data_IF_154898838355
#
_entry.id   IF_154898838355
#
_cell.length_a   1.000
_cell.length_b   1.000
_cell.length_c   1.000
_cell.angle_alpha   90.00
_cell.angle_beta   90.00
_cell.angle_gamma   90.00
#
_symmetry.space_group_name_H-M   'P 1'
#
loop_
_entity.id
_entity.type
_entity.pdbx_description
1 polymer ?
#
# COMPACT_ATOMS: atom_id res chain seq x y z
N UNK A 1 4.13 -10.47 -1.76
CA UNK A 1 3.65 -9.37 -0.37
C UNK A 1 3.13 -9.68 0.36
N UNK A 2 1.57 -9.02 -0.57
CA UNK A 2 -0.02 -9.00 0.34
C UNK A 2 -0.44 -10.52 0.47
N UNK A 3 -0.71 -11.35 -0.15
CA UNK A 3 -1.10 -12.75 0.25
C UNK A 3 0.01 -12.99 1.23
N UNK A 4 1.17 -13.13 1.25
CA UNK A 4 1.92 -13.96 2.57
C UNK A 4 1.43 -13.12 3.43
N UNK A 5 1.64 -11.75 3.75
CA UNK A 5 1.08 -10.82 5.00
C UNK A 5 -0.25 -11.20 5.10
N UNK A 6 -1.37 -11.05 4.30
CA UNK A 6 -2.90 -11.28 4.77
C UNK A 6 -2.92 -13.04 5.68
N UNK A 7 -2.09 -14.00 4.15
CA UNK A 7 -2.48 -15.20 5.25
C UNK A 7 -1.74 -15.23 6.23
N UNK A 8 -0.64 -15.12 6.56
CA UNK A 8 0.21 -15.07 7.59
C UNK A 8 -0.64 -15.01 9.00
N UNK A 9 -0.88 -13.10 8.98
CA UNK A 9 -1.90 -12.31 9.93
C UNK A 9 -3.30 -12.96 9.96
N UNK A 10 -3.83 -13.91 8.95
CA UNK A 10 -5.00 -14.70 9.19
C UNK A 10 -4.74 -16.07 9.88
N UNK A 11 -3.84 -16.59 9.92
CA UNK A 11 -3.45 -17.60 10.06
C UNK A 11 -3.08 -18.01 11.53
N UNK A 12 -1.99 -16.76 11.98
CA UNK A 12 -1.48 -16.78 13.45
C UNK A 12 -2.78 -16.87 14.10
N UNK A 13 -3.95 -16.44 14.12
CA UNK A 13 -4.99 -15.74 15.67
C UNK A 13 -5.52 -17.79 15.73
N UNK A 14 -5.98 -18.44 14.59
CA UNK A 14 -6.38 -19.72 15.04
C UNK A 14 -5.43 -21.02 15.30
N UNK A 15 -4.26 -20.88 15.08
CA UNK A 15 -3.11 -21.40 15.50
C UNK A 15 -3.37 -21.64 16.96
N UNK A 16 -3.16 -20.16 17.21
CA UNK A 16 -2.72 -19.78 18.65
C UNK A 16 -3.87 -20.34 19.39
N UNK A 17 -5.32 -20.01 19.62
CA UNK A 17 -6.16 -20.34 19.88
C UNK A 17 -6.33 -21.76 20.21
N UNK A 18 -6.03 -22.48 19.09
CA UNK A 18 -5.98 -24.31 18.94
C UNK A 18 -4.95 -24.37 20.12
N UNK A 19 -3.64 -23.96 19.91
CA UNK A 19 -2.23 -24.31 20.46
C UNK A 19 -2.87 -24.28 22.24
N UNK A 20 -3.13 -23.10 22.38
CA UNK A 20 -3.97 -22.59 23.97
C UNK A 20 -4.94 -23.88 24.38
N UNK A 21 -5.28 -23.90 23.75
CA UNK A 21 -6.73 -25.24 23.78
C UNK A 21 -6.25 -26.42 24.43
N UNK A 22 -5.23 -26.18 23.05
CA UNK A 22 -4.20 -28.60 23.22
C UNK A 22 -3.57 -28.09 24.78
N UNK A 23 -3.09 -26.97 25.31
CA UNK A 23 -2.16 -27.02 26.31
C UNK A 23 -3.06 -27.02 27.65
N UNK A 24 -4.28 -26.65 27.60
CA UNK A 24 -5.09 -26.34 28.59
C UNK A 24 -5.96 -27.87 29.04
N UNK A 25 -6.26 -28.88 27.68
CA UNK A 25 -6.53 -30.16 27.30
C UNK A 25 -5.45 -31.13 27.69
N UNK A 26 -4.14 -30.70 27.33
CA UNK A 26 -2.62 -31.39 28.38
C UNK A 26 -3.02 -31.69 30.06
N UNK A 27 -3.29 -30.15 30.41
CA UNK A 27 -3.29 -30.21 32.23
C UNK A 27 -4.27 -30.33 32.69
N UNK A 28 -5.21 -30.84 32.23
CA UNK A 28 -7.02 -31.90 32.48
C UNK A 28 -7.52 -30.25 32.74
N UNK A 29 -7.33 -29.28 32.69
CA UNK A 29 -8.81 -28.09 32.65
C UNK A 29 -8.88 -27.57 32.05
N UNK A 30 -9.85 -28.44 30.97
CA UNK A 30 -9.97 -28.03 29.52
C UNK A 30 -11.10 -26.84 29.57
N UNK A 31 -10.35 -25.48 28.39
CA UNK A 31 -11.20 -24.41 28.84
C UNK A 31 -11.66 -24.10 27.12
N UNK A 32 -12.52 -23.80 26.15
CA UNK A 32 -13.10 -23.10 24.84
C UNK A 32 -12.28 -21.97 24.96
N UNK A 33 -11.23 -21.78 24.27
CA UNK A 33 -10.40 -20.56 23.97
C UNK A 33 -10.69 -20.32 22.61
N UNK A 34 -11.22 -18.81 22.47
CA UNK A 34 -12.23 -18.47 21.17
C UNK A 34 -10.82 -17.49 20.95
N UNK A 35 -10.69 -17.59 19.20
CA UNK A 35 -10.15 -17.01 18.27
C UNK A 35 -9.54 -15.31 18.64
N UNK A 36 -11.00 -14.67 18.72
CA UNK A 36 -10.70 -13.51 19.62
C UNK A 36 -11.66 -13.27 20.74
N UNK A 37 -11.38 -12.29 22.02
CA UNK A 37 -12.22 -11.76 22.97
C UNK A 37 -12.87 -11.00 22.31
N UNK A 38 -14.02 -11.44 22.06
CA UNK A 38 -15.42 -10.80 21.91
C UNK A 38 -16.74 -10.92 22.73
N UNK A 39 -17.07 -9.74 22.77
CA UNK A 39 -18.31 -9.87 23.84
C UNK A 39 -19.19 -9.99 23.16
N UNK A 40 -20.61 -11.41 23.50
CA UNK A 40 -21.47 -11.93 22.38
C UNK A 40 -22.70 -10.79 23.09
N UNK A 41 -23.94 -10.62 22.29
CA UNK A 41 -25.18 -10.05 22.99
C UNK A 41 -25.60 -11.43 24.21
N UNK A 42 -25.95 -10.65 25.29
CA UNK A 42 -26.25 -11.23 26.28
C UNK A 42 -26.60 -12.70 26.17
N UNK A 43 -27.65 -13.17 25.43
CA UNK A 43 -28.10 -14.46 25.66
C UNK A 43 -27.35 -15.57 24.64
N UNK A 44 -26.11 -14.69 24.35
CA UNK A 44 -25.33 -15.64 23.53
C UNK A 44 -24.16 -15.97 24.27
N UNK A 45 -23.50 -15.14 24.76
CA UNK A 45 -22.70 -14.74 25.90
C UNK A 45 -22.73 -15.87 26.95
N UNK A 46 -24.25 -16.19 27.19
CA UNK A 46 -24.36 -17.30 28.33
C UNK A 46 -24.21 -18.93 27.99
N UNK A 47 -24.22 -19.01 26.96
CA UNK A 47 -24.05 -20.71 25.83
C UNK A 47 -23.30 -20.88 25.44
N UNK A 48 -22.29 -19.41 24.83
CA UNK A 48 -20.74 -19.67 24.22
C UNK A 48 -19.97 -20.98 24.48
N UNK A 49 -20.09 -21.12 25.48
CA UNK A 49 -19.03 -22.01 26.12
C UNK A 49 -19.76 -23.14 25.70
N UNK A 50 -20.87 -23.52 25.17
CA UNK A 50 -21.41 -24.92 25.08
C UNK A 50 -21.15 -25.53 24.06
N UNK A 51 -20.50 -26.96 23.55
CA UNK A 51 -19.41 -27.08 22.71
C UNK A 51 -20.27 -27.12 21.43
N UNK A 52 -21.08 -26.99 20.73
CA UNK A 52 -21.66 -27.03 19.29
C UNK A 52 -21.85 -25.33 19.09
N UNK A 53 -22.29 -25.01 20.10
CA UNK A 53 -22.17 -23.25 19.85
C UNK A 53 -20.68 -22.78 19.57
N UNK A 54 -19.97 -23.13 20.31
CA UNK A 54 -18.44 -22.78 20.47
C UNK A 54 -17.63 -23.42 18.75
N UNK A 55 -17.73 -24.24 18.85
CA UNK A 55 -17.37 -24.87 17.49
C UNK A 55 -18.49 -24.29 16.22
N UNK A 56 -19.09 -23.82 16.44
CA UNK A 56 -20.38 -23.02 15.16
C UNK A 56 -19.86 -21.53 15.17
N UNK A 57 -19.38 -20.98 15.91
CA UNK A 57 -18.87 -19.68 16.39
C UNK A 57 -17.45 -19.56 15.82
N UNK A 58 -16.57 -20.46 16.33
CA UNK A 58 -15.03 -20.69 16.23
C UNK A 58 -14.98 -20.61 14.32
N UNK A 59 -15.76 -21.72 13.50
CA UNK A 59 -15.96 -21.58 12.75
C UNK A 59 -16.49 -20.74 11.42
N UNK A 60 -17.27 -20.17 11.97
CA UNK A 60 -17.95 -18.78 11.55
C UNK A 60 -16.65 -17.56 11.55
N UNK A 61 -16.32 -17.64 12.91
CA UNK A 61 -15.28 -16.52 12.88
C UNK A 61 -13.93 -16.88 11.87
N UNK A 62 -13.59 -18.03 11.76
CA UNK A 62 -12.67 -18.57 11.02
C UNK A 62 -12.62 -18.35 9.19
N UNK A 63 -14.16 -18.48 8.74
CA UNK A 63 -14.69 -18.34 7.66
C UNK A 63 -14.44 -16.99 7.18
N UNK A 64 -14.90 -16.05 7.98
CA UNK A 64 -15.32 -14.59 8.22
C UNK A 64 -13.81 -13.61 8.16
N UNK A 65 -12.83 -14.83 9.11
CA UNK A 65 -11.12 -14.36 8.50
C UNK A 65 -10.57 -14.76 7.32
N UNK A 66 -10.82 -15.68 6.76
CA UNK A 66 -10.54 -15.84 4.96
C UNK A 66 -11.50 -15.20 4.34
N UNK A 67 -12.48 -14.75 4.52
CA UNK A 67 -13.27 -13.74 3.68
C UNK A 67 -12.70 -12.00 3.57
N UNK A 68 -12.60 -11.90 4.64
CA UNK A 68 -11.78 -10.43 5.19
C UNK A 68 -10.12 -10.30 4.49
N UNK A 69 -9.70 -11.57 4.56
CA UNK A 69 -8.02 -12.16 3.84
C UNK A 69 -7.86 -11.75 2.35
N UNK A 70 -9.24 -12.64 1.76
CA UNK A 70 -9.36 -12.49 0.14
C UNK A 70 -9.89 -11.37 -0.25
N UNK A 71 -10.48 -10.61 0.54
CA UNK A 71 -10.71 -8.86 0.09
C UNK A 71 -9.62 -8.04 0.34
N UNK A 72 -8.56 -8.70 1.28
CA UNK A 72 -7.59 -7.37 1.52
C UNK A 72 -6.49 -7.74 0.25
N UNK A 73 -5.80 -9.31 0.05
CA UNK A 73 -5.21 -9.50 -0.86
C UNK A 73 -5.77 -9.36 -2.48
N UNK A 74 -7.04 -9.13 -2.52
CA UNK A 74 -7.66 -8.65 -3.81
C UNK A 74 -7.45 -6.96 -4.18
N UNK A 75 -7.47 -6.15 -3.26
CA UNK A 75 -8.13 -4.69 -3.35
C UNK A 75 -6.73 -3.59 -2.85
N UNK A 76 -6.12 -4.24 -1.80
CA UNK A 76 -4.59 -3.06 -1.88
C UNK A 76 -3.36 -3.52 -2.53
N UNK A 77 -3.32 -4.68 -3.67
CA UNK A 77 -2.47 -4.14 -4.47
C UNK A 77 -2.95 -3.41 -5.65
N UNK A 78 -3.81 -3.01 -5.98
CA UNK A 78 -4.57 -2.50 -7.45
C UNK A 78 -3.63 -1.50 -7.93
N UNK A 79 -3.97 -0.58 -6.58
CA UNK A 79 -3.24 0.79 -6.51
C UNK A 79 -2.08 0.56 -7.04
N UNK A 80 -0.94 -0.28 -6.13
CA UNK A 80 0.47 -0.43 -6.61
C UNK A 80 0.96 -1.19 -8.24
N UNK A 81 -0.55 -2.17 -8.44
CA UNK A 81 -0.35 -2.34 -9.75
C UNK A 81 -0.78 -1.60 -10.18
N UNK A 82 -1.41 -0.78 -10.66
CA UNK A 82 -2.04 0.12 -11.47
C UNK A 82 -0.51 1.30 -11.56
N UNK A 83 -0.20 2.01 -10.58
CA UNK A 83 1.23 2.91 -10.77
C UNK A 83 2.30 2.07 -11.00
N UNK A 84 2.64 0.43 -11.11
CA UNK A 84 3.95 0.34 -11.83
C UNK A 84 3.73 0.11 -13.57
N UNK A 85 2.32 -0.28 -13.34
CA UNK A 85 1.65 -0.35 -14.90
C UNK A 85 1.89 1.04 -15.61
N UNK A 86 1.95 1.86 -14.47
CA UNK A 86 1.78 3.30 -15.46
C UNK A 86 3.14 3.74 -15.72
N UNK A 87 4.14 3.33 -14.34
CA UNK A 87 5.84 3.54 -14.41
C UNK A 87 6.27 2.89 -15.62
N UNK A 88 5.88 1.93 -15.93
CA UNK A 88 6.55 0.97 -17.19
C UNK A 88 5.86 1.36 -18.30
N UNK A 89 4.80 2.28 -18.50
CA UNK A 89 4.27 2.50 -19.88
C UNK A 89 5.04 4.26 -19.90
N UNK A 90 5.52 4.74 -18.82
CA UNK A 90 6.64 5.98 -18.83
C UNK A 90 7.91 6.10 -19.64
N UNK A 91 8.02 4.41 -19.03
CA UNK A 91 9.92 4.00 -19.09
C UNK A 91 9.16 3.86 -20.78
N UNK A 92 8.74 2.98 -21.23
CA UNK A 92 8.39 2.53 -22.89
C UNK A 92 8.53 4.33 -23.67
N UNK A 93 7.63 4.76 -23.38
CA UNK A 93 7.36 6.22 -23.72
C UNK A 93 9.00 7.05 -23.60
N UNK A 94 9.63 6.91 -22.53
CA UNK A 94 10.85 8.00 -22.69
C UNK A 94 11.88 7.06 -23.60
N UNK A 95 11.87 5.89 -23.84
CA UNK A 95 12.87 5.41 -24.98
C UNK A 95 11.99 5.46 -26.46
N UNK A 96 10.87 5.84 -26.42
CA UNK A 96 10.21 6.30 -27.87
C UNK A 96 10.77 7.36 -27.94
N UNK A 97 10.71 8.11 -26.97
CA UNK A 97 11.08 10.01 -27.52
C UNK A 97 12.81 10.32 -27.57
N UNK A 98 13.52 9.42 -26.68
CA UNK A 98 15.35 9.21 -27.27
C UNK A 98 15.17 8.94 -28.77
N UNK A 99 14.76 8.25 -29.34
CA UNK A 99 14.70 7.62 -30.27
C UNK A 99 13.98 7.93 -31.48
N UNK A 100 13.14 9.23 -31.04
CA UNK A 100 12.55 10.06 -32.42
C UNK A 100 13.09 10.40 -33.26
N UNK A 101 14.40 11.13 -33.22
CA UNK A 101 15.02 11.37 -34.20
C UNK A 101 16.02 10.29 -34.52
N UNK A 102 15.71 9.66 -35.51
CA UNK A 102 16.08 8.59 -35.61
C UNK A 102 16.65 9.11 -37.21
N UNK A 103 18.35 8.45 -37.85
CA UNK A 103 19.48 9.01 -38.83
C UNK A 103 18.66 9.13 -40.57
N UNK A 104 16.75 8.49 -40.64
CA UNK A 104 16.34 8.62 -41.40
C UNK A 104 14.97 8.71 -41.64
N UNK A 105 14.57 9.75 -40.52
CA UNK A 105 13.30 9.88 -39.97
C UNK A 105 12.36 11.22 -40.64
N UNK A 106 11.40 10.91 -41.68
CA UNK A 106 10.91 12.58 -42.35
C UNK A 106 9.65 12.81 -41.56
N UNK A 107 9.79 13.92 -41.69
CA UNK A 107 9.62 15.23 -40.87
C UNK A 107 7.59 14.83 -40.70
N UNK A 108 6.94 13.96 -41.42
CA UNK A 108 5.72 13.67 -41.29
C UNK A 108 5.63 12.23 -40.29
N UNK A 109 6.39 11.38 -40.35
CA UNK A 109 6.77 10.57 -39.50
C UNK A 109 7.02 10.64 -37.64
N UNK A 110 7.99 11.32 -37.76
CA UNK A 110 8.37 12.36 -36.39
C UNK A 110 7.09 13.10 -35.90
N UNK A 111 6.56 13.89 -36.73
CA UNK A 111 4.94 14.48 -36.33
C UNK A 111 4.00 13.39 -35.73
N UNK A 112 3.63 12.37 -36.41
CA UNK A 112 2.85 10.80 -36.21
C UNK A 112 3.64 10.30 -34.76
N UNK A 113 4.67 9.92 -34.63
CA UNK A 113 5.14 9.68 -33.64
C UNK A 113 5.01 10.62 -31.88
N UNK A 114 5.76 12.11 -32.14
CA UNK A 114 4.92 12.96 -31.38
C UNK A 114 3.45 12.87 -31.07
N UNK A 115 2.91 12.74 -31.89
CA UNK A 115 1.22 12.68 -31.52
C UNK A 115 0.88 11.19 -30.78
N UNK A 116 1.39 10.24 -31.71
CA UNK A 116 1.21 8.93 -30.89
C UNK A 116 1.68 9.45 -28.69
N UNK A 117 2.57 9.75 -28.61
CA UNK A 117 3.07 9.92 -27.79
C UNK A 117 2.76 10.64 -26.79
N UNK A 118 1.97 11.46 -27.29
CA UNK A 118 1.29 12.74 -26.62
C UNK A 118 0.20 12.24 -26.36
N UNK A 119 -0.52 11.38 -27.13
CA UNK A 119 -1.79 10.67 -27.27
C UNK A 119 -1.78 9.76 -25.82
N UNK A 120 -1.01 8.93 -25.80
CA UNK A 120 -0.79 7.83 -24.66
C UNK A 120 -0.08 8.62 -23.60
N UNK A 121 0.76 9.82 -23.42
CA UNK A 121 0.88 10.53 -22.23
C UNK A 121 -0.69 10.96 -21.37
N UNK A 122 -1.16 11.90 -22.43
CA UNK A 122 -2.90 12.28 -21.54
C UNK A 122 -3.49 10.99 -21.02
N UNK A 123 -3.38 9.76 -21.95
CA UNK A 123 -3.90 8.35 -21.93
C UNK A 123 -3.25 7.99 -19.91
N UNK A 124 -2.22 8.14 -19.75
CA UNK A 124 -1.58 7.96 -18.51
C UNK A 124 -1.87 9.08 -17.86
N UNK A 125 -2.00 10.07 -17.68
CA UNK A 125 -2.43 11.33 -17.02
C UNK A 125 -4.06 10.95 -16.56
N UNK A 126 -4.53 11.04 -16.88
CA UNK A 126 -5.91 10.31 -16.91
C UNK A 126 -6.12 9.00 -16.08
N UNK A 127 -5.80 7.92 -16.19
CA UNK A 127 -5.70 7.03 -15.18
C UNK A 127 -5.37 7.34 -14.05
N UNK A 128 -3.58 8.07 -14.11
CA UNK A 128 -3.27 8.41 -12.63
C UNK A 128 -4.07 9.38 -12.02
N UNK A 129 -5.04 10.18 -12.76
CA UNK A 129 -5.87 11.45 -11.82
C UNK A 129 -7.32 10.33 -11.77
N UNK A 130 -7.46 9.51 -12.11
CA UNK A 130 -8.47 8.61 -12.19
C UNK A 130 -8.35 7.73 -10.82
N UNK A 131 -7.21 7.28 -10.31
CA UNK A 131 -7.06 6.81 -9.31
C UNK A 131 -6.54 7.56 -8.27
N UNK A 132 -5.75 8.52 -8.74
CA UNK A 132 -5.84 9.43 -7.30
C UNK A 132 -7.30 9.78 -6.78
N UNK A 133 -8.77 10.36 -7.51
CA UNK A 133 -9.54 10.73 -7.16
C UNK A 133 -10.28 9.25 -6.50
N UNK A 134 -10.46 8.18 -6.94
CA UNK A 134 -11.35 7.02 -6.21
C UNK A 134 -10.28 6.76 -5.16
N UNK A 135 -9.03 6.93 -5.19
CA UNK A 135 -8.69 6.02 -3.88
C UNK A 135 -7.93 7.25 -2.57
N UNK A 136 -8.25 8.74 -3.05
CA UNK A 136 -8.06 9.44 -1.74
C UNK A 136 -8.08 9.36 -0.59
N UNK A 137 -9.88 9.08 -0.49
CA UNK A 137 -10.42 9.11 0.55
C UNK A 137 -9.60 7.50 1.62
N UNK A 138 -9.42 6.90 0.79
CA UNK A 138 -8.95 5.54 1.42
C UNK A 138 -7.24 5.71 1.90
N UNK A 139 -6.95 6.18 1.26
CA UNK A 139 -5.54 6.34 1.87
C UNK A 139 -5.02 7.34 2.85
N UNK A 140 -6.13 8.53 2.98
CA UNK A 140 -6.36 9.46 4.39
C UNK A 140 -7.03 8.50 5.60
N UNK A 141 -7.77 7.36 5.00
CA UNK A 141 -8.43 6.79 5.98
C UNK A 141 -7.40 5.73 6.68
N UNK A 142 -6.41 4.99 5.42
CA UNK A 142 -5.18 4.18 5.63
C UNK A 142 -4.32 5.03 6.48
N UNK A 143 -3.66 5.86 6.31
CA UNK A 143 -2.43 6.94 6.77
C UNK A 143 -3.00 6.94 8.67
N UNK A 144 -4.11 7.21 8.58
CA UNK A 144 -4.82 8.15 9.68
C UNK A 144 -4.76 7.02 10.77
N UNK A 145 -5.90 5.74 10.18
CA UNK A 145 -5.84 4.37 10.79
C UNK A 145 -4.58 3.99 11.62
N UNK A 146 -3.00 3.42 10.44
CA UNK A 146 -2.11 3.08 10.99
C UNK A 146 -0.96 3.91 11.80
N UNK A 147 -1.40 5.20 11.64
CA UNK A 147 -0.50 6.09 12.71
C UNK A 147 -0.95 6.31 13.97
N UNK A 148 -2.39 5.56 14.16
CA UNK A 148 -3.00 5.18 15.71
C UNK A 148 -2.44 3.43 15.63
N UNK A 149 -2.61 3.00 15.06
CA UNK A 149 -2.39 1.34 15.32
C UNK A 149 -1.16 0.89 15.56
N UNK A 150 -0.22 1.17 14.55
CA UNK A 150 1.26 1.00 15.15
C UNK A 150 1.94 1.15 16.11
N UNK A 151 1.52 2.17 16.56
CA UNK A 151 1.67 2.60 18.59
C UNK A 151 1.21 1.41 19.31
N UNK A 152 0.16 1.32 19.09
CA UNK A 152 -0.70 0.61 20.26
C UNK A 152 -0.10 -1.03 19.82
N UNK A 153 -0.35 -1.86 18.74
CA UNK A 153 0.68 -2.73 18.47
C UNK A 153 2.28 -2.76 19.02
N UNK A 154 2.88 -1.83 18.94
CA UNK A 154 4.31 -1.41 19.65
C UNK A 154 4.16 -1.59 20.78
N UNK A 155 3.34 -1.32 21.23
CA UNK A 155 2.78 -1.15 22.86
C UNK A 155 2.76 -2.07 23.99
N UNK A 156 1.82 -3.17 23.04
CA UNK A 156 1.37 -4.60 23.10
C UNK A 156 2.64 -5.42 23.09
N UNK A 157 3.53 -5.25 22.01
CA UNK A 157 4.88 -5.92 21.97
C UNK A 157 5.64 -6.09 23.17
N UNK A 158 5.93 -4.26 23.82
CA UNK A 158 6.85 -4.18 24.47
C UNK A 158 6.15 -4.92 26.13
N UNK A 159 5.15 -4.41 26.72
CA UNK A 159 4.15 -4.96 27.25
C UNK A 159 4.80 -6.80 27.34
N UNK A 160 3.96 -7.59 26.31
CA UNK A 160 4.62 -8.55 26.19
C UNK A 160 6.17 -9.41 26.75
N UNK A 161 7.17 -8.34 25.71
CA UNK A 161 8.43 -8.66 26.27
C UNK A 161 8.61 -8.24 27.69
N UNK A 162 8.57 -7.37 28.35
CA UNK A 162 8.63 -7.27 30.01
C UNK A 162 8.14 -8.29 30.69
N UNK A 163 7.01 -8.99 30.17
CA UNK A 163 6.28 -10.30 31.08
C UNK A 163 7.02 -11.42 30.56
N UNK A 164 8.15 -11.46 29.52
CA UNK A 164 8.52 -12.32 29.12
C UNK A 164 8.34 -13.50 28.07
N UNK A 165 6.95 -13.30 27.51
CA UNK A 165 6.49 -13.87 26.09
C UNK A 165 6.38 -12.93 24.95
N UNK A 166 6.64 -13.76 24.24
CA UNK A 166 6.85 -13.06 22.63
C UNK A 166 5.27 -13.67 22.11
N UNK A 167 5.00 -12.05 21.89
CA UNK A 167 3.23 -11.98 21.17
C UNK A 167 3.76 -12.24 19.93
N UNK A 168 3.97 -13.14 19.06
CA UNK A 168 4.04 -13.03 17.43
C UNK A 168 3.15 -12.65 16.90
N UNK A 169 1.84 -12.53 17.46
CA UNK A 169 0.72 -12.08 16.62
C UNK A 169 0.95 -10.23 16.35
N UNK A 170 1.04 -9.43 17.26
CA UNK A 170 1.33 -8.08 17.08
C UNK A 170 2.90 -7.93 16.72
N UNK A 171 3.72 -8.99 16.90
CA UNK A 171 4.81 -8.66 16.00
C UNK A 171 4.47 -8.46 14.42
N UNK A 172 3.75 -9.60 13.88
CA UNK A 172 3.35 -9.93 12.22
C UNK A 172 2.63 -9.05 12.11
N UNK A 173 1.35 -8.21 12.90
CA UNK A 173 0.55 -7.52 12.80
C UNK A 173 1.36 -6.08 13.02
N UNK A 174 2.22 -5.56 13.64
CA UNK A 174 3.26 -4.57 13.19
C UNK A 174 3.97 -4.20 11.73
N UNK A 175 4.91 -5.55 11.63
CA UNK A 175 5.39 -5.50 10.27
C UNK A 175 4.48 -5.41 8.88
N UNK A 176 2.93 -5.92 9.22
CA UNK A 176 2.07 -6.12 8.36
C UNK A 176 1.78 -4.70 8.01
N UNK A 177 1.57 -3.71 9.42
CA UNK A 177 1.09 -2.25 9.29
C UNK A 177 2.39 -1.53 8.60
N UNK A 178 3.62 -2.06 9.19
CA UNK A 178 4.35 -1.00 8.18
C UNK A 178 5.26 -1.23 6.94
N UNK A 179 4.59 -2.61 6.37
CA UNK A 179 4.29 -2.84 5.07
C UNK A 179 3.43 -2.32 4.49
N UNK A 180 2.07 -2.69 5.12
CA UNK A 180 0.88 -1.91 4.48
C UNK A 180 1.35 -0.10 3.62
N UNK A 181 1.96 0.35 4.98
CA UNK A 181 1.59 1.79 4.09
C UNK A 181 2.78 2.08 3.65
N UNK A 182 3.83 1.30 3.92
CA UNK A 182 4.93 1.74 3.05
C UNK A 182 4.99 1.56 1.10
N UNK A 183 4.27 0.10 1.26
CA UNK A 183 4.41 0.22 -0.36
C UNK A 183 4.05 0.70 -0.83
N UNK A 184 2.43 1.63 -1.25
CA UNK A 184 1.99 2.77 -1.61
C UNK A 184 2.75 3.65 -1.44
N UNK A 185 3.79 4.36 -0.60
CA UNK A 185 4.51 5.40 -0.61
C UNK A 185 5.66 5.20 -1.88
N UNK A 186 5.77 4.07 -1.67
CA UNK A 186 7.11 3.45 -2.67
C UNK A 186 7.05 3.77 -3.90
N UNK A 187 5.67 3.15 -4.40
CA UNK A 187 5.25 3.06 -5.72
C UNK A 187 4.93 4.16 -6.53
N UNK A 188 4.62 5.43 -5.41
CA UNK A 188 4.21 6.53 -5.95
C UNK A 188 5.52 7.66 -5.86
N UNK A 189 6.54 7.28 -5.47
CA UNK A 189 7.62 7.97 -5.07
C UNK A 189 8.21 7.40 -6.26
N UNK A 190 8.06 5.69 -6.83
CA UNK A 190 9.27 5.67 -7.95
C UNK A 190 8.00 6.22 -9.30
N UNK A 191 6.53 6.23 -9.49
CA UNK A 191 6.45 7.04 -10.26
C UNK A 191 6.76 8.28 -10.34
N UNK A 192 6.57 9.54 -9.35
CA UNK A 192 7.29 10.43 -9.96
C UNK A 192 8.89 10.88 -9.91
N UNK A 193 9.79 9.50 -9.74
CA UNK A 193 10.72 9.16 -10.44
C UNK A 193 11.08 9.16 -11.64
N UNK A 194 9.93 8.41 -12.63
CA UNK A 194 9.82 7.56 -13.78
C UNK A 194 9.08 8.92 -14.49
N UNK A 195 7.97 9.99 -13.39
CA UNK A 195 7.70 10.95 -13.95
C UNK A 195 9.12 12.06 -14.79
N UNK A 196 9.91 12.02 -13.75
CA UNK A 196 10.90 13.11 -13.67
C UNK A 196 12.26 12.46 -14.95
N UNK A 197 11.94 11.45 -15.31
CA UNK A 197 12.89 10.92 -15.89
C UNK A 197 12.07 10.73 -17.60
N UNK A 198 11.09 10.69 -17.68
CA UNK A 198 10.58 11.15 -18.58
C UNK A 198 10.68 12.84 -19.38
N UNK A 199 10.82 13.83 -18.43
CA UNK A 199 10.87 14.76 -18.62
C UNK A 199 12.11 15.22 -19.13
N UNK A 200 13.32 14.34 -18.63
CA UNK A 200 14.74 14.37 -19.13
C UNK A 200 14.84 13.56 -20.44
N UNK A 201 14.31 12.76 -20.76
CA UNK A 201 14.17 12.12 -21.91
C UNK A 201 13.98 13.37 -23.06
N UNK A 202 12.72 13.42 -22.52
CA UNK A 202 11.79 14.57 -23.75
C UNK A 202 13.36 16.01 -23.83
N UNK A 203 13.72 16.17 -22.57
CA UNK A 203 14.84 16.99 -22.72
C UNK A 203 16.45 17.05 -24.05
N UNK A 204 16.67 15.26 -23.13
CA UNK A 204 17.84 14.99 -24.28
C UNK A 204 17.41 14.13 -25.33
N UNK A 205 16.68 14.66 -26.30
CA UNK A 205 15.74 13.59 -27.42
C UNK A 205 16.75 14.15 -28.89
N UNK A 206 17.31 14.97 -28.90
CA UNK A 206 18.55 15.56 -29.80
C UNK A 206 17.12 16.78 -30.84
N UNK A 207 16.72 17.01 -30.08
CA UNK A 207 15.91 17.78 -30.98
C UNK A 207 16.68 19.25 -31.29
N UNK A 208 17.66 19.86 -30.65
CA UNK A 208 18.88 20.66 -30.63
C UNK A 208 19.18 20.79 -32.15
N UNK A 209 19.67 19.48 -33.04
CA UNK A 209 19.86 19.19 -34.19
C UNK A 209 18.77 19.34 -35.37
N UNK A 210 17.18 19.45 -34.88
CA UNK A 210 16.30 19.63 -35.74
C UNK A 210 15.92 21.08 -35.97
N UNK A 211 15.76 21.95 -36.78
CA UNK A 211 15.84 23.43 -36.82
C UNK A 211 14.39 23.70 -37.01
N UNK A 212 13.19 22.55 -36.96
CA UNK A 212 11.95 22.69 -37.53
C UNK A 212 10.76 23.55 -36.17
N UNK A 213 10.85 24.73 -36.02
CA UNK A 213 9.82 25.42 -35.01
C UNK A 213 8.92 25.03 -34.94
N UNK A 214 8.02 24.07 -35.51
CA UNK A 214 6.59 23.22 -35.24
C UNK A 214 7.39 22.64 -33.80
N UNK A 215 8.15 21.48 -34.53
CA UNK A 215 8.62 20.37 -32.82
C UNK A 215 8.74 20.66 -32.24
N UNK A 216 9.92 22.32 -32.34
CA UNK A 216 10.56 22.26 -31.43
C UNK A 216 9.44 23.23 -30.02
N UNK A 217 7.97 23.77 -30.24
CA UNK A 217 7.29 23.90 -29.81
C UNK A 217 6.71 23.18 -29.01
N UNK A 218 6.05 21.78 -29.81
CA UNK A 218 5.79 20.66 -29.43
C UNK A 218 6.33 20.13 -28.07
N UNK A 219 7.45 20.28 -28.21
CA UNK A 219 8.63 19.60 -27.35
C UNK A 219 8.42 20.90 -26.27
N UNK A 220 8.91 22.07 -26.40
CA UNK A 220 8.32 22.46 -25.37
C UNK A 220 7.28 22.46 -24.37
N UNK A 221 6.28 22.42 -24.89
CA UNK A 221 4.73 22.24 -24.31
C UNK A 221 4.52 20.80 -23.75
N UNK A 222 5.51 19.88 -23.82
CA UNK A 222 5.62 18.55 -23.52
C UNK A 222 6.41 18.70 -22.32
N UNK A 223 7.53 19.58 -22.49
CA UNK A 223 8.77 19.73 -21.32
C UNK A 223 7.50 20.65 -20.10
N UNK A 224 6.81 21.56 -20.33
CA UNK A 224 6.11 22.60 -19.89
C UNK A 224 4.85 21.44 -18.77
N UNK A 225 4.48 20.50 -19.56
CA UNK A 225 3.26 19.69 -19.00
C UNK A 225 4.01 18.45 -18.01
N UNK A 226 5.15 18.29 -18.71
CA UNK A 226 5.90 17.42 -17.27
C UNK A 226 7.18 18.09 -16.30
N UNK A 227 6.29 18.94 -15.95
CA UNK A 227 7.43 19.94 -14.91
C UNK A 227 6.63 19.03 -13.56
N UNK A 228 5.51 19.39 -13.78
CA UNK A 228 4.85 18.50 -12.31
C UNK A 228 4.75 17.36 -12.56
N UNK A 229 5.27 16.44 -11.62
CA UNK A 229 5.77 14.85 -11.76
C UNK A 229 4.48 14.61 -11.27
N UNK A 230 3.81 13.57 -12.10
CA UNK A 230 3.17 12.42 -11.96
C UNK A 230 3.75 12.08 -10.62
N UNK A 231 2.80 12.55 -9.42
CA UNK A 231 2.40 12.03 -8.00
C UNK A 231 0.89 11.92 -7.65
N UNK A 232 0.55 10.71 -6.73
CA UNK A 232 -0.62 10.66 -6.16
C UNK A 232 -0.26 11.27 -4.86
N UNK A 233 -1.35 12.46 -4.85
CA UNK A 233 -1.76 13.04 -3.08
C UNK A 233 -3.15 13.00 -2.64
N UNK A 234 -3.13 12.94 -1.48
CA UNK A 234 -4.02 13.09 -0.87
C UNK A 234 -4.33 14.11 -0.64
N UNK A 235 -5.85 14.53 0.28
CA UNK A 235 -6.44 15.78 0.81
C UNK A 235 -5.42 16.48 1.56
N UNK A 236 -4.69 16.18 2.30
CA UNK A 236 -3.52 16.21 2.91
C UNK A 236 -1.84 16.24 2.93
N UNK A 237 -1.54 15.06 2.28
CA UNK A 237 -0.05 14.85 1.49
C UNK A 237 0.25 14.41 0.75
N UNK A 238 0.96 14.71 0.28
CA UNK A 238 1.96 13.39 -1.31
C UNK A 238 1.85 12.32 -0.35
N UNK A 239 0.99 11.35 -1.07
CA UNK A 239 2.07 10.05 -1.44
C UNK A 239 3.71 9.72 -1.66
N UNK A 240 4.02 10.02 -0.87
CA UNK A 240 5.59 9.32 -1.09
C UNK A 240 6.57 8.96 0.48
N UNK A 241 7.38 8.85 0.16
CA UNK A 241 8.29 8.19 1.25
C UNK A 241 8.68 9.54 2.04
N UNK A 242 8.48 10.72 2.17
CA UNK A 242 8.53 11.24 3.10
C UNK A 242 6.96 11.11 4.05
N UNK A 243 5.95 11.19 3.74
CA UNK A 243 5.17 11.36 4.38
C UNK A 243 5.06 9.66 5.01
N UNK A 244 5.86 8.80 4.16
CA UNK A 244 6.13 7.19 5.35
C UNK A 244 6.51 8.29 6.75
N UNK A 245 8.01 8.61 6.14
CA UNK A 245 8.87 8.75 7.16
C UNK A 245 8.20 10.19 8.09
N UNK A 246 7.67 10.89 8.03
CA UNK A 246 6.76 11.37 9.22
C UNK A 246 5.60 10.72 10.15
N UNK A 247 5.15 9.93 8.89
CA UNK A 247 3.85 8.72 9.73
C UNK A 247 4.67 8.00 10.89
N UNK A 248 5.54 7.50 10.01
CA UNK A 248 6.42 6.61 11.35
C UNK A 248 7.35 7.60 12.73
N UNK A 249 7.62 8.65 12.39
CA UNK A 249 7.99 9.51 13.60
C UNK A 249 6.98 9.90 14.52
N UNK A 250 5.45 10.25 14.01
CA UNK A 250 4.42 10.17 15.02
C UNK A 250 3.94 9.23 15.56
N UNK A 251 3.63 8.10 14.98
CA UNK A 251 3.70 6.87 15.63
C UNK A 251 4.39 6.44 16.49
N UNK A 252 5.69 6.68 16.48
CA UNK A 252 7.00 6.93 17.98
C UNK A 252 6.82 7.82 18.72
N UNK A 253 6.50 9.04 18.55
CA UNK A 253 6.21 9.97 19.52
C UNK A 253 4.95 9.49 20.38
N UNK A 254 3.85 8.89 19.81
CA UNK A 254 3.10 8.47 20.45
C UNK A 254 3.27 7.61 21.33
N UNK A 255 3.84 6.26 20.90
CA UNK A 255 4.63 4.98 21.60
C UNK A 255 5.74 5.61 22.63
N UNK A 256 6.33 6.35 22.55
CA UNK A 256 6.75 6.90 23.62
C UNK A 256 5.99 7.64 24.43
N UNK A 257 4.93 8.43 24.31
CA UNK A 257 3.93 9.31 25.19
C UNK A 257 3.41 7.88 25.80
N UNK A 258 2.81 7.01 25.58
CA UNK A 258 2.34 5.56 25.93
C UNK A 258 3.03 5.25 27.19
N UNK A 259 4.36 4.65 26.26
CA UNK A 259 5.17 4.18 27.74
C UNK A 259 5.46 5.02 28.59
N UNK A 260 5.66 5.96 28.68
CA UNK A 260 6.47 7.30 29.51
C UNK A 260 4.86 7.37 30.25
N UNK A 261 3.78 7.16 30.29
CA UNK A 261 2.40 7.51 31.16
C UNK A 261 1.91 5.95 31.48
N UNK A 262 2.88 5.28 31.21
CA UNK A 262 2.72 4.06 31.94
C UNK A 262 3.82 3.04 32.60
N UNK A 263 4.52 3.81 32.48
CA UNK A 263 5.94 3.68 33.79
C UNK A 263 5.89 4.11 34.80
#
# INVERSE_FOLDING_TARGET
YWLVAATLTSIIFPIKALSIMGYYLYKGEFQFVPTFTMRYPDRLEDIKNTPFIFWFLFITCVTFGNYAATVYIGFDPLVPIFLLHICGQLDILSKRIVNIFSDNADKKDINEKFKQINLKLQELYRICHSIKVKYTILFEFNLKTTTFLLPLAMFQVVEGLREQRISLEFLSFCMSAILHFYLPCYYSDKLMERSENLREAIYSCGWEKYPDNNIRKTIMIMMTRTILPLGINTIFYPICLDTFAEMCRQAYTIFNLMNAAWS
#
